data_IF_487240125602
#
_entry.id   IF_487240125602
#
_cell.length_a   1.000
_cell.length_b   1.000
_cell.length_c   1.000
_cell.angle_alpha   90.00
_cell.angle_beta   90.00
_cell.angle_gamma   90.00
#
_symmetry.space_group_name_H-M   'P 1'
#
loop_
_entity.id
_entity.type
_entity.pdbx_description
1 polymer ?
#
# COMPACT_ATOMS: atom_id res chain seq x y z
N UNK A 1 -50.87 -28.32 9.03
CA UNK A 1 -49.39 -27.78 8.29
C UNK A 1 -48.24 -26.51 9.35
N UNK A 2 -47.49 -27.07 9.72
CA UNK A 2 -46.92 -26.11 10.48
C UNK A 2 -45.84 -25.40 9.41
N UNK A 3 -45.77 -24.01 9.27
CA UNK A 3 -44.76 -22.98 8.73
C UNK A 3 -43.67 -23.35 9.28
N UNK A 4 -42.68 -23.89 8.57
CA UNK A 4 -40.99 -23.56 8.76
C UNK A 4 -40.98 -22.19 8.93
N UNK A 5 -40.73 -21.60 9.81
CA UNK A 5 -40.07 -20.39 10.22
C UNK A 5 -38.42 -20.21 9.53
N UNK A 6 -38.65 -19.52 8.17
CA UNK A 6 -37.42 -19.24 7.86
C UNK A 6 -35.19 -19.21 8.69
N UNK A 7 -34.98 -20.62 8.93
CA UNK A 7 -33.97 -20.49 9.30
C UNK A 7 -33.10 -19.75 8.96
N UNK A 8 -32.82 -18.66 9.31
CA UNK A 8 -31.09 -18.20 8.96
C UNK A 8 -30.20 -18.39 9.19
N UNK A 9 -29.33 -18.70 8.16
CA UNK A 9 -28.50 -19.23 7.64
C UNK A 9 -27.22 -18.57 8.60
N UNK A 10 -26.93 -19.29 9.33
CA UNK A 10 -25.78 -18.82 10.18
C UNK A 10 -23.92 -19.01 9.62
N UNK A 11 -23.37 -18.30 9.64
CA UNK A 11 -21.95 -18.50 9.30
C UNK A 11 -21.24 -18.07 10.55
N UNK A 12 -20.04 -18.96 10.73
CA UNK A 12 -19.16 -19.23 11.89
C UNK A 12 -17.55 -19.18 11.64
N UNK A 13 -17.09 -18.08 11.95
CA UNK A 13 -15.05 -18.64 11.84
C UNK A 13 -14.33 -19.76 12.87
N UNK A 14 -13.80 -20.42 12.33
CA UNK A 14 -13.32 -21.65 13.17
C UNK A 14 -12.29 -21.84 12.82
N UNK A 15 -10.87 -22.45 13.29
CA UNK A 15 -9.68 -22.62 13.59
C UNK A 15 -9.79 -23.73 12.38
N UNK A 16 -8.39 -23.16 10.91
CA UNK A 16 -8.73 -24.70 10.63
C UNK A 16 -7.56 -25.28 11.12
N UNK A 17 -6.94 -25.42 11.44
CA UNK A 17 -6.19 -26.67 12.24
C UNK A 17 -6.71 -27.53 13.87
N UNK A 18 -7.58 -26.81 13.85
CA UNK A 18 -8.63 -27.51 14.41
C UNK A 18 -8.94 -29.01 14.11
N UNK A 19 -9.33 -28.35 12.27
CA UNK A 19 -9.95 -29.30 12.09
C UNK A 19 -9.57 -30.75 11.21
N UNK A 20 -8.24 -30.12 10.30
CA UNK A 20 -7.40 -30.59 9.41
C UNK A 20 -5.88 -30.83 10.21
N UNK A 21 -5.35 -32.19 10.62
CA UNK A 21 -4.51 -32.01 11.21
C UNK A 21 -3.04 -31.68 9.96
N UNK A 22 -3.03 -30.42 10.23
CA UNK A 22 -1.88 -29.83 9.25
C UNK A 22 -0.14 -29.91 9.96
N UNK A 23 -0.05 -30.47 11.36
CA UNK A 23 1.09 -30.58 11.90
C UNK A 23 1.30 -29.49 12.93
N UNK A 24 0.31 -28.71 13.15
CA UNK A 24 -0.04 -27.54 14.18
C UNK A 24 -1.04 -27.97 14.97
N UNK A 25 -0.63 -28.18 16.33
CA UNK A 25 -1.54 -28.14 17.51
C UNK A 25 -2.45 -26.91 17.99
N UNK A 26 -3.45 -26.41 17.11
CA UNK A 26 -4.29 -25.38 17.65
C UNK A 26 -5.35 -25.77 18.90
N UNK A 27 -4.96 -25.14 19.95
CA UNK A 27 -5.93 -25.34 20.98
C UNK A 27 -7.24 -24.44 21.29
N UNK A 28 -7.23 -23.74 20.14
CA UNK A 28 -8.58 -22.69 19.99
C UNK A 28 -9.42 -23.67 19.57
N UNK A 29 -10.75 -23.91 19.93
CA UNK A 29 -11.90 -25.30 19.56
C UNK A 29 -12.94 -24.37 19.82
N UNK A 30 -12.77 -22.77 19.71
CA UNK A 30 -14.59 -22.16 19.24
C UNK A 30 -14.64 -21.60 18.29
N UNK A 31 -15.75 -21.73 17.75
CA UNK A 31 -16.68 -21.42 16.82
C UNK A 31 -17.04 -19.59 17.18
N UNK A 32 -16.73 -18.49 16.27
CA UNK A 32 -17.57 -17.36 16.37
C UNK A 32 -18.12 -17.04 15.50
N UNK A 33 -19.42 -16.71 15.67
CA UNK A 33 -20.47 -16.31 14.53
C UNK A 33 -19.97 -15.22 14.13
N UNK A 34 -20.10 -15.06 12.61
CA UNK A 34 -19.43 -14.25 11.66
C UNK A 34 -20.32 -12.72 11.71
N UNK A 35 -21.21 -12.56 12.35
CA UNK A 35 -21.81 -11.47 12.22
C UNK A 35 -21.84 -11.26 13.70
N UNK A 36 -20.84 -11.64 14.81
CA UNK A 36 -20.96 -11.31 16.13
C UNK A 36 -18.97 -10.56 15.65
N UNK A 37 -18.62 -11.43 15.12
CA UNK A 37 -17.46 -10.66 14.64
C UNK A 37 -16.91 -9.44 14.23
N UNK A 38 -17.65 -9.04 12.67
CA UNK A 38 -18.00 -8.59 11.69
C UNK A 38 -18.88 -7.15 12.68
N UNK A 39 -19.72 -7.46 13.89
CA UNK A 39 -20.36 -6.22 13.97
C UNK A 39 -18.84 -5.25 14.74
N UNK A 40 -18.22 -6.53 15.76
CA UNK A 40 -17.10 -5.54 16.74
C UNK A 40 -15.99 -4.87 15.87
N UNK A 41 -15.65 -5.43 14.70
CA UNK A 41 -14.47 -5.13 13.96
C UNK A 41 -15.26 -3.81 13.41
N UNK A 42 -16.12 -3.66 12.96
CA UNK A 42 -17.28 -2.09 12.44
C UNK A 42 -17.34 -1.44 13.42
N UNK A 43 -17.49 -1.88 15.00
CA UNK A 43 -17.54 -1.00 15.61
C UNK A 43 -16.48 -0.05 16.50
N UNK A 44 -15.32 -1.04 16.35
CA UNK A 44 -13.87 -0.45 16.40
C UNK A 44 -13.41 1.09 15.63
N UNK A 45 -13.80 0.36 14.16
CA UNK A 45 -13.16 1.17 13.14
C UNK A 45 -13.68 2.50 13.42
N UNK A 46 -15.35 2.14 13.38
CA UNK A 46 -16.50 3.87 13.29
C UNK A 46 -16.17 4.63 14.53
N UNK A 47 -15.78 4.02 15.67
CA UNK A 47 -15.28 4.51 16.76
C UNK A 47 -13.77 4.95 17.21
N UNK A 48 -12.81 5.05 15.97
CA UNK A 48 -11.79 5.15 15.86
C UNK A 48 -12.11 6.66 14.33
N UNK A 49 -13.16 6.33 13.78
CA UNK A 49 -13.36 7.52 12.55
C UNK A 49 -13.95 8.34 13.41
N UNK A 50 -14.72 8.21 14.39
CA UNK A 50 -15.67 9.41 15.08
C UNK A 50 -14.24 10.27 16.07
N UNK A 51 -13.58 10.12 16.28
CA UNK A 51 -12.56 10.64 17.21
C UNK A 51 -12.04 11.79 16.09
N UNK A 52 -12.26 12.82 16.50
CA UNK A 52 -11.57 13.81 15.93
C UNK A 52 -10.28 14.13 15.26
N UNK A 53 -9.30 13.87 16.55
CA UNK A 53 -7.93 13.68 16.34
C UNK A 53 -7.81 12.55 15.32
N UNK A 54 -8.22 11.41 15.30
CA UNK A 54 -8.17 10.91 14.26
C UNK A 54 -8.45 10.93 13.12
N UNK A 55 -9.53 11.60 12.91
CA UNK A 55 -10.35 11.91 11.34
C UNK A 55 -8.93 13.76 10.57
N UNK A 56 -9.06 14.54 11.65
CA UNK A 56 -8.01 15.36 11.29
C UNK A 56 -6.73 15.09 10.70
N UNK A 57 -5.93 13.76 11.56
CA UNK A 57 -5.01 13.51 11.04
C UNK A 57 -5.24 12.27 9.91
N UNK A 58 -5.67 12.12 9.66
CA UNK A 58 -6.00 11.68 8.26
C UNK A 58 -6.28 12.18 7.10
N UNK A 59 -6.80 13.60 7.72
CA UNK A 59 -7.53 14.87 6.52
C UNK A 59 -6.02 14.98 6.14
N UNK A 60 -4.95 15.42 7.23
CA UNK A 60 -3.72 16.33 7.01
C UNK A 60 -2.70 15.16 5.98
N UNK A 61 -3.11 13.70 5.95
CA UNK A 61 -2.63 12.81 5.31
C UNK A 61 -2.94 12.66 3.80
N UNK A 62 -4.50 13.10 3.53
CA UNK A 62 -4.97 12.98 2.58
C UNK A 62 -4.10 14.22 1.56
N UNK A 63 -3.51 14.24 0.03
CA UNK A 63 -2.94 15.15 -0.77
C UNK A 63 -1.65 15.66 -0.02
N UNK A 64 -0.95 15.06 1.18
CA UNK A 64 0.32 15.40 1.16
C UNK A 64 1.22 15.23 0.25
N UNK A 65 2.12 15.65 -0.30
CA UNK A 65 3.61 15.34 -1.11
C UNK A 65 4.04 13.78 -0.94
N UNK A 66 4.19 13.48 -1.32
CA UNK A 66 5.43 12.65 -1.81
C UNK A 66 6.37 12.56 -1.55
N UNK A 67 7.46 12.40 -1.31
CA UNK A 67 9.28 13.30 -1.68
C UNK A 67 9.63 12.10 -2.61
N UNK A 68 9.43 12.56 -3.60
CA UNK A 68 10.30 12.38 -5.03
C UNK A 68 11.85 12.65 -5.45
N UNK A 69 11.58 13.83 -4.23
CA UNK A 69 12.69 14.75 -4.72
C UNK A 69 13.92 14.15 -5.67
N UNK A 70 14.79 12.90 -4.81
CA UNK A 70 16.21 12.66 -4.67
C UNK A 70 16.10 11.28 -6.19
N UNK A 71 14.73 11.08 -6.69
CA UNK A 71 14.49 10.56 -8.07
C UNK A 71 14.56 11.60 -8.93
N UNK A 72 13.76 12.34 -8.33
CA UNK A 72 13.88 13.36 -9.60
C UNK A 72 14.76 14.04 -10.34
N UNK A 73 15.39 14.48 -9.08
CA UNK A 73 17.01 15.24 -9.60
C UNK A 73 18.21 13.81 -10.14
N UNK A 74 18.02 12.79 -9.15
CA UNK A 74 18.68 11.58 -10.23
C UNK A 74 18.34 11.52 -12.10
N UNK A 75 16.98 11.54 -12.17
CA UNK A 75 16.38 11.82 -13.46
C UNK A 75 16.53 12.90 -14.12
N UNK A 76 16.98 13.84 -13.36
CA UNK A 76 17.48 15.08 -14.11
C UNK A 76 18.74 15.31 -14.86
N UNK A 77 19.87 14.45 -13.70
CA UNK A 77 21.24 14.36 -14.31
C UNK A 77 21.09 13.49 -15.06
N UNK A 78 20.73 12.02 -15.14
CA UNK A 78 20.38 11.28 -16.20
C UNK A 78 20.08 11.58 -17.45
N UNK A 79 18.84 12.52 -18.03
CA UNK A 79 18.21 13.61 -18.77
C UNK A 79 19.80 14.31 -19.01
N UNK A 80 20.55 14.68 -18.33
CA UNK A 80 21.64 15.62 -18.86
C UNK A 80 22.70 15.20 -19.57
N UNK A 81 23.12 14.12 -18.58
CA UNK A 81 24.18 12.61 -19.32
C UNK A 81 24.10 12.81 -20.89
N UNK A 82 22.46 12.19 -20.89
CA UNK A 82 21.87 11.78 -22.42
C UNK A 82 21.66 12.74 -23.35
N UNK A 83 21.91 13.95 -23.07
CA UNK A 83 22.26 15.15 -23.76
C UNK A 83 23.61 15.16 -24.36
N UNK A 84 24.14 14.72 -23.16
CA UNK A 84 25.37 14.99 -23.62
C UNK A 84 26.24 14.13 -24.40
N UNK A 85 25.88 12.97 -24.22
CA UNK A 85 26.27 11.97 -25.03
C UNK A 85 25.53 11.56 -26.25
N UNK A 86 24.31 12.23 -26.59
CA UNK A 86 23.73 12.78 -27.98
C UNK A 86 24.81 13.25 -28.83
N UNK A 87 25.39 14.56 -28.47
CA UNK A 87 25.31 15.58 -28.52
C UNK A 87 27.14 15.36 -28.54
N UNK A 88 27.71 14.27 -27.83
CA UNK A 88 29.17 13.87 -28.60
C UNK A 88 29.03 12.97 -29.42
N UNK A 89 28.07 12.44 -29.86
CA UNK A 89 27.52 11.49 -31.08
C UNK A 89 27.64 12.57 -32.22
N UNK A 90 26.81 12.84 -32.34
CA UNK A 90 26.34 13.94 -33.58
C UNK A 90 27.49 14.71 -34.17
N UNK A 91 28.42 14.26 -32.86
CA UNK A 91 29.88 15.59 -33.04
C UNK A 91 30.97 14.72 -34.06
N UNK A 92 30.92 13.20 -33.11
CA UNK A 92 31.61 12.25 -33.56
C UNK A 92 31.07 11.82 -35.55
N UNK A 93 29.95 11.94 -35.74
CA UNK A 93 29.44 11.74 -37.38
C UNK A 93 29.31 12.58 -38.07
N UNK A 94 29.71 14.16 -37.53
CA UNK A 94 30.37 14.90 -38.27
C UNK A 94 31.52 15.34 -38.84
N UNK A 95 32.80 14.36 -37.64
CA UNK A 95 34.04 14.73 -37.77
C UNK A 95 34.08 13.08 -38.96
N UNK A 96 33.79 12.33 -39.16
CA UNK A 96 33.11 10.91 -40.15
C UNK A 96 32.72 11.78 -41.03
N UNK A 97 32.16 12.80 -41.33
CA UNK A 97 31.31 13.20 -42.17
C UNK A 97 32.61 14.19 -43.31
N UNK A 98 33.23 14.78 -42.10
CA UNK A 98 33.98 15.49 -42.73
C UNK A 98 35.53 15.26 -42.76
N UNK A 99 35.74 13.93 -42.82
CA UNK A 99 36.79 13.29 -43.15
C UNK A 99 37.17 13.19 -45.02
N UNK A 100 38.39 13.71 -45.40
CA UNK A 100 38.74 13.47 -46.73
C UNK A 100 39.41 12.08 -47.06
N UNK A 101 38.69 11.95 -48.08
CA UNK A 101 39.07 9.91 -48.31
C UNK A 101 40.98 10.16 -49.28
N UNK A 102 40.99 11.25 -49.67
CA UNK A 102 42.22 11.36 -50.27
C UNK A 102 43.25 11.35 -49.05
N UNK A 103 43.32 11.28 -47.64
CA UNK A 103 43.64 11.45 -46.72
C UNK A 103 44.83 10.34 -46.63
N UNK A 104 46.20 10.02 -46.48
CA UNK A 104 47.03 9.00 -46.25
C UNK A 104 46.56 7.90 -45.01
N UNK A 105 45.63 8.66 -43.79
CA UNK A 105 45.60 8.29 -42.65
C UNK A 105 44.05 7.98 -42.19
N UNK A 106 43.35 7.62 -43.78
CA UNK A 106 42.15 7.80 -43.76
C UNK A 106 40.91 6.87 -42.66
N UNK A 107 41.70 5.73 -43.26
CA UNK A 107 41.44 4.04 -43.00
C UNK A 107 41.46 3.70 -41.31
N UNK A 108 42.67 4.89 -40.73
CA UNK A 108 42.90 4.67 -39.49
C UNK A 108 41.88 5.53 -38.61
N UNK A 109 41.83 6.86 -39.34
CA UNK A 109 41.13 7.83 -38.51
C UNK A 109 39.65 7.37 -38.54
N UNK A 110 38.93 7.05 -39.55
CA UNK A 110 37.97 6.62 -39.90
C UNK A 110 37.24 5.11 -38.86
N UNK A 111 38.24 4.32 -38.78
CA UNK A 111 37.97 3.36 -37.91
C UNK A 111 38.10 3.56 -36.35
N UNK A 112 39.04 4.38 -36.03
CA UNK A 112 38.96 5.14 -34.48
C UNK A 112 37.74 5.96 -34.36
N UNK A 113 36.99 6.71 -35.44
CA UNK A 113 35.81 7.54 -35.14
C UNK A 113 34.55 6.42 -34.86
N UNK A 114 34.70 5.61 -35.38
CA UNK A 114 33.58 4.35 -35.96
C UNK A 114 33.67 3.61 -34.15
N UNK A 115 34.65 3.51 -33.85
CA UNK A 115 34.61 2.81 -32.35
C UNK A 115 34.29 3.51 -31.35
N UNK A 116 33.95 4.93 -31.30
CA UNK A 116 34.19 5.96 -30.32
C UNK A 116 32.61 5.93 -30.52
N UNK A 117 32.13 6.00 -31.90
CA UNK A 117 30.25 6.47 -32.02
C UNK A 117 29.90 5.11 -32.38
N UNK A 118 30.35 3.90 -31.75
CA UNK A 118 29.65 2.68 -31.18
C UNK A 118 29.76 2.35 -29.98
N UNK A 119 30.92 3.18 -29.16
CA UNK A 119 31.28 3.55 -27.85
C UNK A 119 29.62 4.41 -27.00
N UNK A 120 29.40 5.20 -28.03
CA UNK A 120 28.05 6.55 -27.46
C UNK A 120 26.71 5.47 -27.64
N UNK A 121 26.45 4.62 -28.64
CA UNK A 121 25.40 3.71 -28.79
C UNK A 121 25.48 3.05 -27.44
N UNK A 122 26.08 2.00 -26.83
CA UNK A 122 26.33 1.72 -25.67
C UNK A 122 25.76 2.30 -24.52
N UNK A 123 26.47 3.48 -24.38
CA UNK A 123 26.35 4.68 -23.66
C UNK A 123 24.97 5.48 -23.37
N UNK A 124 24.45 5.58 -24.36
CA UNK A 124 23.04 5.58 -24.28
C UNK A 124 22.09 4.86 -24.30
N UNK A 125 22.49 3.45 -24.61
CA UNK A 125 21.22 2.34 -24.19
C UNK A 125 21.06 2.24 -22.44
N UNK A 126 22.07 2.35 -22.10
CA UNK A 126 22.34 2.47 -20.43
C UNK A 126 22.04 3.31 -19.86
N UNK A 127 21.88 4.24 -20.14
CA UNK A 127 21.11 5.89 -19.73
C UNK A 127 19.66 5.71 -19.75
N UNK A 128 19.45 5.38 -21.25
CA UNK A 128 18.10 5.14 -21.36
C UNK A 128 17.16 4.37 -20.37
N UNK A 129 17.90 3.43 -20.39
CA UNK A 129 17.66 2.44 -19.26
C UNK A 129 17.57 2.75 -18.10
N UNK A 130 18.66 3.40 -17.26
CA UNK A 130 18.52 3.58 -16.32
C UNK A 130 17.45 4.95 -16.01
N UNK A 131 17.08 5.79 -16.57
CA UNK A 131 16.10 6.84 -16.93
C UNK A 131 14.29 6.01 -16.66
N UNK A 132 14.37 4.87 -17.36
CA UNK A 132 12.89 4.38 -17.87
C UNK A 132 13.07 3.97 -16.25
N UNK A 133 13.87 3.07 -15.96
CA UNK A 133 13.67 2.62 -14.24
C UNK A 133 13.11 3.54 -13.32
N UNK A 134 14.08 4.64 -13.20
CA UNK A 134 13.86 5.91 -12.37
C UNK A 134 12.10 6.29 -12.49
N UNK A 135 11.65 6.36 -14.03
CA UNK A 135 10.57 7.25 -14.05
C UNK A 135 9.64 6.22 -13.68
N UNK A 136 9.95 4.59 -13.41
CA UNK A 136 9.71 3.36 -13.38
C UNK A 136 8.93 4.07 -11.91
N UNK A 137 10.08 3.75 -11.21
CA UNK A 137 9.67 4.31 -9.50
C UNK A 137 8.61 5.58 -9.05
N UNK A 138 9.31 6.44 -9.55
CA UNK A 138 8.22 7.96 -9.75
C UNK A 138 7.04 7.14 -9.62
N UNK A 139 6.63 6.32 -10.82
CA UNK A 139 5.31 6.56 -11.40
C UNK A 139 4.95 5.65 -10.32
N UNK A 140 5.59 4.15 -9.91
CA UNK A 140 4.97 3.48 -8.88
C UNK A 140 4.40 3.99 -7.39
N UNK A 141 6.11 5.04 -6.80
CA UNK A 141 5.43 5.63 -5.78
C UNK A 141 4.39 6.84 -5.59
N UNK A 142 4.42 7.16 -6.94
CA UNK A 142 2.55 8.20 -7.10
C UNK A 142 1.70 7.50 -7.08
N UNK A 143 1.33 6.32 -7.16
CA UNK A 143 0.48 5.68 -8.08
C UNK A 143 0.03 4.45 -6.34
N UNK A 144 0.53 4.45 -5.62
CA UNK A 144 0.96 4.10 -4.53
C UNK A 144 -0.02 5.23 -3.23
N UNK A 145 0.40 6.69 -3.43
CA UNK A 145 0.00 7.89 -3.01
C UNK A 145 -1.70 7.48 -3.14
N UNK A 146 -1.75 7.77 -4.35
CA UNK A 146 -2.82 7.90 -4.91
C UNK A 146 -4.16 6.42 -4.07
N UNK A 147 -4.05 5.36 -3.99
CA UNK A 147 -4.20 3.76 -3.94
C UNK A 147 -4.16 4.79 -1.89
N UNK A 148 -3.65 4.88 -1.69
CA UNK A 148 -3.31 5.40 -0.06
C UNK A 148 -4.60 6.43 0.38
N UNK A 149 -4.28 7.56 -0.35
CA UNK A 149 -5.18 8.71 -0.40
C UNK A 149 -6.80 8.38 -0.41
N UNK A 150 -7.37 7.52 -1.16
CA UNK A 150 -8.52 6.67 -1.54
C UNK A 150 -8.99 5.82 -0.54
N UNK A 151 -8.10 4.95 0.16
CA UNK A 151 -8.22 4.56 0.98
C UNK A 151 -8.55 5.41 2.19
N UNK A 152 -7.94 6.00 2.53
CA UNK A 152 -8.22 7.35 3.78
C UNK A 152 -9.38 7.81 3.73
N UNK A 153 -9.83 8.74 2.58
CA UNK A 153 -11.14 8.80 2.43
C UNK A 153 -12.14 7.90 2.38
N UNK A 154 -12.55 6.47 2.27
CA UNK A 154 -13.04 5.64 2.37
C UNK A 154 -13.36 5.23 3.88
N UNK A 155 -12.45 5.33 4.40
CA UNK A 155 -12.23 5.19 5.41
C UNK A 155 -12.61 6.34 6.68
N UNK A 156 -12.95 7.49 6.16
CA UNK A 156 -13.05 8.91 6.87
C UNK A 156 -14.77 8.97 6.61
N UNK A 157 -15.34 7.97 5.98
CA UNK A 157 -16.62 7.96 5.26
C UNK A 157 -17.07 6.51 5.71
N UNK A 158 -16.28 5.66 6.66
CA UNK A 158 -16.79 4.33 6.85
C UNK A 158 -18.16 3.93 7.55
N UNK A 159 -18.48 4.88 8.19
CA UNK A 159 -20.00 4.47 8.67
C UNK A 159 -20.87 4.69 7.28
N UNK A 160 -20.77 5.65 6.86
CA UNK A 160 -21.80 6.01 5.46
C UNK A 160 -21.64 4.93 4.42
N UNK A 161 -20.05 4.23 4.02
CA UNK A 161 -20.16 3.36 3.19
C UNK A 161 -20.59 2.01 3.45
N UNK A 162 -20.10 1.82 4.87
CA UNK A 162 -20.56 0.21 5.49
C UNK A 162 -21.42 -0.15 5.64
N UNK A 163 -22.76 1.25 6.24
CA UNK A 163 -24.17 0.62 6.02
C UNK A 163 -24.81 0.51 5.22
N UNK A 164 -24.68 1.23 3.59
CA UNK A 164 -25.06 1.36 2.54
C UNK A 164 -24.73 0.09 2.42
N UNK A 165 -23.53 -0.60 2.15
CA UNK A 165 -23.34 -1.93 1.20
C UNK A 165 -23.53 -3.13 1.61
N UNK A 166 -23.84 -4.20 0.40
CA UNK A 166 -23.69 -5.45 0.67
C UNK A 166 -22.65 -6.07 1.74
N UNK A 167 -22.93 -7.16 2.23
CA UNK A 167 -21.91 -8.13 2.71
C UNK A 167 -20.87 -8.36 2.07
N UNK A 168 -20.71 -8.32 0.69
CA UNK A 168 -19.51 -8.86 -0.39
C UNK A 168 -18.94 -7.35 -0.27
N UNK A 169 -19.41 -6.93 -0.60
CA UNK A 169 -18.94 -4.91 -0.37
C UNK A 169 -18.03 -5.01 0.78
N UNK A 170 -18.81 -5.08 2.21
CA UNK A 170 -18.65 -5.08 3.50
C UNK A 170 -17.11 -5.54 3.48
N UNK A 171 -17.28 -6.86 2.75
CA UNK A 171 -15.92 -7.98 3.53
C UNK A 171 -14.72 -7.61 2.45
N UNK A 172 -14.80 -6.55 1.13
CA UNK A 172 -13.84 -6.56 0.53
C UNK A 172 -13.08 -4.94 1.03
N UNK A 173 -14.15 -4.15 2.01
CA UNK A 173 -13.98 -3.02 2.51
C UNK A 173 -12.95 -3.48 3.43
N UNK A 174 -13.55 -3.91 4.41
CA UNK A 174 -12.43 -4.59 5.53
C UNK A 174 -11.22 -5.14 5.06
N UNK A 175 -11.29 -5.90 3.78
CA UNK A 175 -9.94 -5.69 3.52
C UNK A 175 -9.04 -5.39 3.23
N UNK A 176 -9.62 -4.09 2.16
CA UNK A 176 -8.65 -3.01 2.23
C UNK A 176 -7.85 -2.25 3.27
N UNK A 177 -8.83 -2.65 4.30
CA UNK A 177 -7.97 -1.26 5.38
C UNK A 177 -7.05 -2.72 6.68
N UNK A 178 -8.07 -4.21 6.97
CA UNK A 178 -7.42 -5.14 7.63
C UNK A 178 -6.53 -5.86 6.94
N UNK A 179 -5.00 -6.60 7.33
CA UNK A 179 -4.36 -7.09 6.87
C UNK A 179 -4.60 -8.59 7.97
N UNK A 180 -4.89 -8.41 8.82
CA UNK A 180 -5.12 -9.28 9.98
C UNK A 180 -5.81 -8.68 11.48
N UNK A 181 -6.71 -9.95 11.97
CA UNK A 181 -7.23 -9.60 13.60
C UNK A 181 -6.37 -10.76 14.27
N UNK A 182 -6.21 -10.65 15.24
CA UNK A 182 -5.66 -11.59 16.09
C UNK A 182 -6.20 -11.91 17.40
N UNK A 183 -7.17 -13.03 17.79
CA UNK A 183 -7.80 -12.96 19.09
C UNK A 183 -7.58 -13.51 20.29
N UNK A 184 -8.30 -12.91 21.37
CA UNK A 184 -8.05 -13.86 22.86
C UNK A 184 -8.22 -15.30 22.16
N UNK A 185 -7.50 -16.04 23.33
CA UNK A 185 -8.02 -17.61 23.80
C UNK A 185 -9.61 -17.79 23.81
N UNK A 186 -9.78 -16.75 24.63
CA UNK A 186 -11.32 -16.70 25.61
C UNK A 186 -12.02 -15.49 25.35
N UNK A 187 -13.33 -15.29 25.41
CA UNK A 187 -14.41 -14.49 25.47
C UNK A 187 -14.25 -13.61 26.83
N UNK A 188 -13.64 -12.25 26.27
CA UNK A 188 -13.20 -11.54 27.53
C UNK A 188 -14.44 -11.07 28.35
N UNK A 189 -14.07 -10.16 29.30
CA UNK A 189 -15.75 -10.10 30.46
C UNK A 189 -16.53 -9.33 30.15
N UNK A 190 -15.93 -8.43 29.17
CA UNK A 190 -16.48 -6.87 28.43
C UNK A 190 -17.26 -7.91 27.32
N UNK A 191 -16.99 -9.40 26.67
CA UNK A 191 -17.78 -9.35 25.50
C UNK A 191 -16.62 -9.58 24.33
N UNK A 192 -15.00 -8.81 24.61
CA UNK A 192 -14.66 -8.66 22.81
C UNK A 192 -13.86 -9.68 22.89
N UNK A 193 -13.68 -10.14 21.59
CA UNK A 193 -12.92 -11.56 21.22
C UNK A 193 -11.45 -11.15 20.51
N UNK A 194 -11.37 -9.65 20.12
CA UNK A 194 -10.43 -8.93 19.22
C UNK A 194 -9.18 -8.23 20.47
N UNK A 195 -8.38 -9.45 20.31
CA UNK A 195 -7.20 -9.07 20.86
C UNK A 195 -5.74 -7.73 20.64
N UNK A 196 -6.10 -7.91 19.10
CA UNK A 196 -5.40 -6.98 18.08
C UNK A 196 -5.58 -6.99 16.59
N UNK A 197 -5.73 -5.47 16.23
CA UNK A 197 -5.97 -4.83 14.62
C UNK A 197 -4.74 -4.99 14.21
N UNK A 198 -4.21 -5.61 12.96
CA UNK A 198 -3.45 -5.04 12.13
C UNK A 198 -3.99 -4.61 10.83
N UNK A 199 -3.49 -3.39 10.51
CA UNK A 199 -3.69 -2.77 9.19
C UNK A 199 -3.45 -2.68 8.21
N UNK A 200 -3.97 -2.27 6.57
CA UNK A 200 -2.71 -2.99 5.67
C UNK A 200 -1.46 -1.49 5.59
N UNK A 201 -2.35 -0.46 6.23
CA UNK A 201 -1.19 0.76 6.53
C UNK A 201 -1.15 1.51 7.14
N UNK A 202 -0.49 2.44 7.82
CA UNK A 202 -0.55 3.21 9.10
C UNK A 202 -1.34 4.23 9.13
N UNK A 203 -2.02 3.71 10.47
CA UNK A 203 -3.13 5.09 11.16
C UNK A 203 -2.69 5.64 12.30
N UNK A 204 -3.10 6.70 12.40
CA UNK A 204 -2.80 7.68 13.37
C UNK A 204 -3.81 7.23 14.56
N UNK A 205 -3.34 7.06 15.65
CA UNK A 205 -3.83 6.86 16.68
C UNK A 205 -2.68 7.60 17.93
N UNK A 206 -3.81 8.34 18.35
CA UNK A 206 -3.06 9.13 19.48
C UNK A 206 -1.88 10.43 19.07
N UNK A 207 -1.93 10.51 18.17
CA UNK A 207 -0.43 11.42 16.88
C UNK A 207 0.57 10.66 16.55
N UNK A 208 0.17 9.34 17.32
CA UNK A 208 1.47 8.03 16.93
C UNK A 208 0.76 7.47 15.90
N UNK A 209 1.38 7.13 14.36
CA UNK A 209 1.27 6.10 13.37
C UNK A 209 1.38 4.27 13.75
N UNK A 210 0.65 4.36 13.84
CA UNK A 210 0.30 2.21 14.19
C UNK A 210 -0.21 1.63 12.88
N UNK A 211 0.82 0.63 12.58
CA UNK A 211 0.21 -0.63 11.68
C UNK A 211 -0.92 -1.40 12.90
N UNK A 212 -0.69 -1.60 13.86
CA UNK A 212 -1.37 -3.04 15.13
C UNK A 212 -2.00 -2.18 15.87
N UNK A 213 -2.96 -1.86 16.26
CA UNK A 213 -3.83 -1.27 17.27
C UNK A 213 -4.08 -2.66 18.21
N UNK A 214 -3.39 -2.72 19.70
CA UNK A 214 -3.76 -4.08 20.63
C UNK A 214 -5.00 -3.41 21.07
N UNK A 215 -5.19 -4.05 21.61
CA UNK A 215 -6.88 -4.24 22.46
C UNK A 215 -6.74 -4.47 23.94
N UNK A 216 -5.29 -4.71 24.35
CA UNK A 216 -4.95 -5.22 25.68
C UNK A 216 -5.03 -4.49 26.52
N UNK A 217 -4.37 -2.71 26.34
CA UNK A 217 -3.87 -2.02 27.03
C UNK A 217 -4.98 -1.19 27.49
N UNK A 218 -5.51 -1.12 28.03
CA UNK A 218 -6.84 -0.04 29.14
C UNK A 218 -6.89 1.27 28.33
N UNK A 219 -5.91 1.80 28.30
CA UNK A 219 -5.50 3.14 28.13
C UNK A 219 -6.32 3.30 26.59
N UNK A 220 -5.83 2.36 25.59
CA UNK A 220 -6.34 3.11 24.16
C UNK A 220 -7.83 2.47 24.01
N UNK A 221 -8.31 0.90 24.59
CA UNK A 221 -9.51 0.39 24.93
C UNK A 221 -10.50 1.27 25.93
N UNK A 222 -10.43 1.91 26.37
CA UNK A 222 -11.02 3.31 27.50
C UNK A 222 -11.64 4.05 26.31
N UNK A 223 -10.08 4.90 25.36
CA UNK A 223 -11.02 5.45 24.15
C UNK A 223 -12.12 4.76 23.50
N UNK A 224 -11.75 3.67 22.85
CA UNK A 224 -12.30 3.22 21.97
C UNK A 224 -13.95 2.31 22.65
N UNK A 225 -13.77 1.93 23.81
CA UNK A 225 -14.92 1.32 24.68
C UNK A 225 -15.65 2.21 25.20
N UNK A 226 -15.04 3.01 25.91
CA UNK A 226 -16.09 4.28 26.43
C UNK A 226 -17.31 5.37 25.37
N UNK A 227 -16.47 5.22 23.79
CA UNK A 227 -17.11 6.17 23.09
C UNK A 227 -18.18 4.94 22.69
N UNK A 228 -18.33 3.77 22.75
CA UNK A 228 -18.97 2.67 22.17
C UNK A 228 -20.50 2.21 23.22
N UNK A 229 -20.12 2.61 24.23
CA UNK A 229 -21.10 2.72 25.62
C UNK A 229 -21.67 3.80 25.41
N UNK A 230 -21.73 4.72 24.69
CA UNK A 230 -22.18 6.28 24.37
C UNK A 230 -23.52 6.01 23.21
N UNK A 231 -23.21 5.19 22.46
CA UNK A 231 -24.06 4.99 21.78
C UNK A 231 -25.16 4.20 21.76
N UNK A 232 -25.61 3.40 23.28
CA UNK A 232 -26.68 3.17 23.12
C UNK A 232 -27.51 3.78 24.02
#
# INVERSE_FOLDING_TARGET
KAHSKDKKTRYYYYCKNTVTPTGHECTFRLNIEQMEMNRMVASIISAMVSDPRFADAIKAKIGSAVDTNDLEKQLEALQAQLRQTLGTKARLERQMDGLDVNDPYYDRKISDLQRRYDEQYGAIDEIEVQIDDVQSQIRSIRQEKISGDNIYRLLLAFDQVYEAASEVERKEFMRAFIERIELFPEKQPDGNWIRKIIFNFPVPVNGTEVKELPLENETIVETVCLLSRKAQ
#
